data_IF_983691455971
#
_entry.id   IF_983691455971
#
_cell.length_a   1.000
_cell.length_b   1.000
_cell.length_c   1.000
_cell.angle_alpha   90.00
_cell.angle_beta   90.00
_cell.angle_gamma   90.00
#
_symmetry.space_group_name_H-M   'P 1'
#
loop_
_entity.id
_entity.type
_entity.pdbx_description
1 polymer ?
#
# COMPACT_ATOMS: atom_id res chain seq x y z
N UNK A 1 14.71 -9.79 -19.57
CA UNK A 1 14.76 -9.94 -18.36
C UNK A 1 13.30 -9.67 -17.68
N UNK A 2 12.18 -10.06 -17.50
CA UNK A 2 10.87 -9.01 -16.50
C UNK A 2 11.03 -9.35 -15.39
N UNK A 3 11.43 -7.84 -15.01
CA UNK A 3 10.97 -7.09 -13.09
C UNK A 3 9.89 -7.26 -12.94
N UNK A 4 9.31 -8.00 -12.13
CA UNK A 4 8.07 -7.95 -11.62
C UNK A 4 8.03 -7.13 -10.47
N UNK A 5 7.11 -5.73 -10.72
CA UNK A 5 7.02 -4.39 -9.53
C UNK A 5 6.55 -5.17 -8.37
N UNK A 6 6.80 -4.62 -7.52
CA UNK A 6 6.57 -4.48 -5.99
C UNK A 6 5.84 -3.43 -4.86
N UNK A 7 5.05 -3.57 -4.14
CA UNK A 7 4.56 -2.68 -3.48
C UNK A 7 5.84 -2.05 -2.75
N UNK A 8 6.22 -0.87 -2.49
CA UNK A 8 6.94 -0.37 -1.87
C UNK A 8 6.37 -0.71 -0.08
N UNK A 9 5.56 -0.53 -0.05
CA UNK A 9 4.98 -0.59 1.43
C UNK A 9 4.73 -2.42 1.78
N UNK A 10 3.97 -3.00 0.99
CA UNK A 10 4.04 -4.41 1.44
C UNK A 10 5.14 -5.49 1.41
N UNK A 11 5.55 -5.02 -0.16
CA UNK A 11 6.14 -5.85 -0.29
C UNK A 11 5.17 -7.05 -2.15
N UNK A 12 4.48 -6.70 -1.53
CA UNK A 12 3.82 -7.69 -2.68
C UNK A 12 3.62 -7.37 -4.11
N UNK A 13 3.91 -7.91 -5.20
CA UNK A 13 4.09 -8.24 -6.58
C UNK A 13 2.78 -7.76 -7.00
N UNK A 14 3.29 -7.25 -8.21
CA UNK A 14 1.76 -6.73 -9.66
C UNK A 14 0.85 -7.58 -9.55
N UNK A 15 1.14 -9.07 -9.10
CA UNK A 15 0.30 -10.05 -9.78
C UNK A 15 -0.17 -10.61 -8.34
N UNK A 16 0.27 -9.98 -7.04
CA UNK A 16 -1.17 -10.53 -5.81
C UNK A 16 -1.59 -9.04 -5.07
N UNK A 17 -1.87 -8.31 -6.20
CA UNK A 17 -2.31 -7.07 -6.04
C UNK A 17 -3.41 -6.81 -7.19
N UNK A 18 -4.71 -6.19 -6.78
CA UNK A 18 -5.96 -5.87 -7.52
C UNK A 18 -5.37 -5.10 -8.87
N UNK A 19 -4.63 -3.78 -8.01
CA UNK A 19 -4.12 -2.57 -8.85
C UNK A 19 -2.51 -2.50 -7.91
N UNK A 20 -1.65 -1.70 -9.06
CA UNK A 20 0.09 -1.18 -8.45
C UNK A 20 -0.07 -0.14 -9.56
N UNK A 21 -0.17 1.12 -8.84
CA UNK A 21 0.64 2.34 -9.25
C UNK A 21 2.02 2.23 -8.85
N UNK A 22 2.56 2.59 -10.00
CA UNK A 22 3.92 3.07 -10.54
C UNK A 22 4.33 4.60 -10.54
N UNK A 23 4.79 5.38 -9.59
CA UNK A 23 6.03 6.08 -9.72
C UNK A 23 7.22 6.80 -10.20
N UNK A 24 7.79 7.88 -10.20
CA UNK A 24 9.07 7.82 -10.52
C UNK A 24 10.08 7.06 -9.79
N UNK A 25 9.79 6.98 -8.76
CA UNK A 25 10.91 5.84 -7.70
C UNK A 25 10.08 5.34 -6.50
N UNK A 26 8.69 5.24 -6.40
CA UNK A 26 7.60 4.26 -5.28
C UNK A 26 6.54 3.78 -6.12
N UNK A 27 6.32 2.35 -5.42
CA UNK A 27 5.10 1.90 -6.08
C UNK A 27 4.22 1.42 -4.87
N UNK A 28 2.86 1.66 -5.35
CA UNK A 28 1.77 1.70 -4.16
C UNK A 28 0.50 0.78 -4.78
N UNK A 29 0.56 0.00 -3.82
CA UNK A 29 -0.97 -0.93 -4.11
C UNK A 29 -2.03 -0.81 -3.17
N UNK A 30 -3.31 -0.93 -4.20
CA UNK A 30 -4.70 -1.01 -3.60
C UNK A 30 -4.99 -0.82 -2.28
N UNK A 31 -4.44 -1.94 -1.33
CA UNK A 31 -4.62 -2.68 -0.17
C UNK A 31 -3.95 -1.05 0.18
N UNK A 32 -2.54 -0.98 0.48
CA UNK A 32 -2.00 0.01 1.08
C UNK A 32 -2.68 1.22 1.16
N UNK A 33 -2.95 1.52 0.12
CA UNK A 33 -3.79 3.11 -0.21
C UNK A 33 -4.68 3.28 0.58
N UNK A 34 -6.25 2.43 0.86
CA UNK A 34 -6.49 1.63 1.86
C UNK A 34 -6.26 1.89 3.25
N UNK A 35 -5.03 1.38 3.75
CA UNK A 35 -4.70 2.08 4.95
C UNK A 35 -4.26 3.21 5.01
N UNK A 36 -3.48 3.42 4.12
CA UNK A 36 -3.25 4.79 4.41
C UNK A 36 -4.36 5.91 4.52
N UNK A 37 -5.09 5.89 3.48
CA UNK A 37 -5.98 6.55 3.80
C UNK A 37 -7.59 6.69 5.33
N UNK A 38 -7.46 5.23 5.53
CA UNK A 38 -7.53 5.35 6.85
C UNK A 38 -6.78 5.81 8.04
N UNK A 39 -5.45 5.67 7.76
CA UNK A 39 -4.53 6.52 8.91
C UNK A 39 -4.63 7.82 9.01
N UNK A 40 -5.12 8.03 8.06
CA UNK A 40 -5.09 10.02 7.31
C UNK A 40 -6.53 10.28 7.72
N UNK A 41 -7.68 9.59 7.12
CA UNK A 41 -8.83 10.16 8.29
C UNK A 41 -8.98 9.66 9.86
N UNK A 42 -8.25 8.74 10.00
CA UNK A 42 -8.17 8.67 11.70
C UNK A 42 -7.48 10.33 12.36
N UNK A 43 -6.42 10.03 11.72
CA UNK A 43 -5.34 11.62 12.16
C UNK A 43 -6.11 12.76 12.23
N UNK A 44 -7.53 13.17 12.13
CA UNK A 44 -8.47 13.80 12.87
C UNK A 44 -9.08 13.19 14.20
N UNK A 45 -8.75 11.95 14.92
CA UNK A 45 -9.17 11.07 15.96
C UNK A 45 -8.04 10.45 16.44
N UNK A 46 -7.21 10.54 17.26
CA UNK A 46 -5.81 9.39 18.20
C UNK A 46 -6.73 8.32 17.81
N UNK A 47 -6.96 6.95 16.95
CA UNK A 47 -7.04 5.64 17.84
C UNK A 47 -5.77 4.70 16.38
N UNK A 48 -5.51 3.57 17.71
CA UNK A 48 -3.94 2.73 17.02
C UNK A 48 -4.60 2.03 16.11
N UNK A 49 -4.43 1.72 14.49
CA UNK A 49 -4.02 0.77 13.80
C UNK A 49 -4.42 -0.08 13.84
N UNK A 50 -5.18 -1.19 12.79
CA UNK A 50 -4.95 -2.69 12.97
C UNK A 50 -4.30 -3.70 12.51
N UNK A 51 -4.39 -4.18 13.81
CA UNK A 51 -3.10 -5.07 13.77
C UNK A 51 -2.36 -6.26 12.48
N UNK A 52 -1.39 -6.03 12.34
CA UNK A 52 -1.16 -7.43 11.30
C UNK A 52 -1.25 -8.57 11.97
N UNK A 53 -1.90 -9.14 10.91
CA UNK A 53 -1.67 -11.01 11.05
C UNK A 53 -0.72 -11.66 10.86
#
# INVERSE_FOLDING_TARGET
MRHVLRCSFCGKSEHEVKKLVAGPRVYICDSCVEICNQVMADADTTAPAPSPK
#
